data_IF_975643587975
#
_entry.id   IF_975643587975
#
_cell.length_a   1.000
_cell.length_b   1.000
_cell.length_c   1.000
_cell.angle_alpha   90.00
_cell.angle_beta   90.00
_cell.angle_gamma   90.00
#
_symmetry.space_group_name_H-M   'P 1'
#
loop_
_entity.id
_entity.type
_entity.pdbx_description
1 polymer ?
#
# COMPACT_ATOMS: atom_id res chain seq x y z
N UNK A 1 -8.26 -33.80 34.87
CA UNK A 1 -7.30 -33.44 34.71
C UNK A 1 -5.91 -34.58 34.45
N UNK A 2 -6.54 -35.77 34.42
CA UNK A 2 -5.82 -37.04 33.77
C UNK A 2 -4.95 -37.24 32.77
N UNK A 3 -5.84 -36.32 31.84
CA UNK A 3 -5.33 -36.69 30.08
C UNK A 3 -4.34 -35.77 29.84
N UNK A 4 -4.61 -34.45 30.47
CA UNK A 4 -3.58 -33.58 30.27
C UNK A 4 -2.06 -33.48 30.71
N UNK A 5 -1.90 -34.18 31.69
CA UNK A 5 -0.76 -34.66 32.42
C UNK A 5 0.06 -36.15 31.77
N UNK A 6 -1.23 -36.63 30.85
CA UNK A 6 -0.30 -37.76 29.99
C UNK A 6 0.12 -37.43 28.68
N UNK A 7 -0.26 -36.00 28.13
CA UNK A 7 -0.44 -35.45 26.76
C UNK A 7 1.13 -34.58 26.88
N UNK A 8 1.30 -34.37 28.32
CA UNK A 8 2.13 -33.50 28.89
C UNK A 8 4.19 -34.07 28.71
N UNK A 9 3.65 -35.16 28.96
CA UNK A 9 4.92 -36.87 29.63
C UNK A 9 4.61 -36.97 28.17
N UNK A 10 4.16 -37.39 27.52
CA UNK A 10 4.11 -38.02 26.31
C UNK A 10 5.18 -37.16 25.20
N UNK A 11 5.12 -35.43 25.05
CA UNK A 11 6.05 -34.47 24.76
C UNK A 11 7.14 -34.37 25.32
N UNK A 12 7.15 -34.00 26.76
CA UNK A 12 8.55 -34.27 27.67
C UNK A 12 9.49 -35.70 26.95
N UNK A 13 9.03 -36.95 26.76
CA UNK A 13 9.21 -38.33 26.50
C UNK A 13 10.28 -38.26 24.99
N UNK A 14 9.56 -37.30 24.30
CA UNK A 14 10.08 -37.10 22.52
C UNK A 14 11.28 -36.09 22.60
N UNK A 15 11.89 -35.68 23.56
CA UNK A 15 12.91 -34.73 23.69
C UNK A 15 14.04 -35.51 24.44
N UNK A 16 13.59 -36.71 24.81
CA UNK A 16 14.95 -37.76 25.14
C UNK A 16 15.19 -39.13 24.59
N UNK A 17 15.26 -38.82 23.66
CA UNK A 17 15.66 -39.87 22.23
C UNK A 17 16.64 -39.38 20.90
N UNK A 18 17.65 -38.65 21.41
CA UNK A 18 19.02 -38.61 20.71
C UNK A 18 18.52 -39.62 19.44
N UNK A 19 18.93 -38.50 18.03
CA UNK A 19 19.71 -38.44 17.02
C UNK A 19 20.33 -36.96 16.65
N UNK A 20 21.28 -36.72 16.74
CA UNK A 20 22.15 -35.82 16.76
C UNK A 20 21.78 -35.24 15.31
N UNK A 21 20.74 -34.78 14.87
CA UNK A 21 20.71 -33.22 13.70
C UNK A 21 21.00 -32.58 13.91
N UNK A 22 22.70 -32.69 12.91
CA UNK A 22 23.63 -31.86 12.80
C UNK A 22 22.97 -30.24 12.06
N UNK A 23 21.54 -29.55 12.69
CA UNK A 23 21.25 -28.68 12.36
C UNK A 23 21.00 -27.54 12.86
N UNK A 24 20.64 -27.24 14.54
CA UNK A 24 20.36 -26.81 15.43
C UNK A 24 21.18 -25.95 15.71
N UNK A 25 22.19 -26.05 15.10
CA UNK A 25 23.74 -24.52 15.45
C UNK A 25 23.37 -23.55 14.34
N UNK A 26 22.40 -23.99 13.15
CA UNK A 26 22.16 -23.34 12.16
C UNK A 26 20.76 -21.98 12.09
N UNK A 27 20.07 -22.12 13.26
CA UNK A 27 18.71 -21.50 13.26
C UNK A 27 19.28 -20.11 13.75
N UNK A 28 19.61 -19.08 13.41
CA UNK A 28 19.51 -17.74 13.28
C UNK A 28 18.32 -17.53 14.66
N UNK A 29 18.58 -16.34 15.49
CA UNK A 29 17.69 -15.96 16.32
C UNK A 29 16.98 -15.79 15.66
N UNK A 30 15.25 -15.45 15.98
CA UNK A 30 14.11 -15.15 15.35
C UNK A 30 14.46 -13.91 14.87
N UNK A 31 14.78 -12.79 15.58
CA UNK A 31 15.44 -11.26 15.42
C UNK A 31 16.19 -11.05 14.41
N UNK A 32 17.15 -12.12 13.98
CA UNK A 32 18.38 -12.01 12.22
C UNK A 32 17.55 -13.18 11.81
N UNK A 33 16.99 -14.04 11.53
CA UNK A 33 16.12 -14.55 10.74
C UNK A 33 15.38 -13.94 9.77
N UNK A 34 16.15 -13.47 8.61
CA UNK A 34 15.10 -12.87 7.66
C UNK A 34 13.88 -13.78 6.68
N UNK A 35 13.42 -14.53 7.20
CA UNK A 35 12.01 -15.53 6.80
C UNK A 35 11.39 -15.12 7.65
N UNK A 36 11.49 -15.05 9.26
CA UNK A 36 10.63 -14.47 10.29
C UNK A 36 10.30 -13.02 10.14
N UNK A 37 11.35 -12.43 9.73
CA UNK A 37 11.52 -10.43 9.20
C UNK A 37 10.38 -10.26 7.89
N UNK A 38 10.61 -11.41 6.99
CA UNK A 38 9.57 -11.46 6.04
C UNK A 38 8.08 -11.67 6.05
N UNK A 39 8.18 -12.94 6.73
CA UNK A 39 6.65 -12.85 7.30
C UNK A 39 5.95 -11.75 7.94
N UNK A 40 6.70 -11.25 9.40
CA UNK A 40 5.77 -9.74 9.64
C UNK A 40 5.86 -8.47 8.95
N UNK A 41 6.47 -8.52 7.75
CA UNK A 41 7.01 -7.67 6.84
C UNK A 41 5.03 -7.50 6.38
N UNK A 42 5.60 -8.95 5.37
CA UNK A 42 4.31 -9.32 4.63
C UNK A 42 2.72 -9.04 5.67
N UNK A 43 2.87 -9.57 6.93
CA UNK A 43 1.32 -9.09 7.67
C UNK A 43 0.98 -7.51 7.91
N UNK A 44 1.98 -6.67 8.27
CA UNK A 44 1.73 -5.49 7.65
C UNK A 44 1.19 -4.87 6.71
N UNK A 45 2.13 -5.15 5.55
CA UNK A 45 1.51 -5.09 4.17
C UNK A 45 0.02 -5.33 3.87
N UNK A 46 -0.14 -6.56 4.62
CA UNK A 46 -2.06 -6.64 4.83
C UNK A 46 -2.59 -6.00 5.34
N UNK A 47 -1.67 -4.86 6.55
CA UNK A 47 -3.05 -4.01 7.07
C UNK A 47 -3.16 -2.66 6.14
N UNK A 48 -1.84 -2.40 5.85
CA UNK A 48 -1.97 -1.18 4.94
C UNK A 48 -2.87 -1.38 3.59
N UNK A 49 -3.28 -2.70 3.28
CA UNK A 49 -4.05 -3.12 2.07
C UNK A 49 -5.53 -2.90 2.58
N UNK A 50 -5.53 -3.38 3.89
CA UNK A 50 -7.14 -3.38 4.75
C UNK A 50 -7.25 -1.63 4.68
N UNK A 51 -6.53 -0.57 5.01
CA UNK A 51 -6.65 0.58 5.17
C UNK A 51 -6.58 1.40 4.07
N UNK A 52 -6.22 0.70 2.75
CA UNK A 52 -6.07 1.08 1.28
C UNK A 52 -7.51 0.99 0.87
N UNK A 53 -8.54 -0.24 1.42
CA UNK A 53 -9.90 -0.68 1.12
C UNK A 53 -10.74 0.30 2.05
N UNK A 54 -10.26 0.68 2.84
CA UNK A 54 -10.84 1.42 4.29
C UNK A 54 -11.21 3.10 3.05
N UNK A 55 -9.73 3.30 2.87
CA UNK A 55 -9.56 4.82 2.50
C UNK A 55 -10.53 4.79 0.87
N UNK A 56 -10.81 3.41 0.34
CA UNK A 56 -11.84 3.42 -0.97
C UNK A 56 -12.90 3.78 -0.21
N UNK A 57 -13.31 2.89 0.38
CA UNK A 57 -15.21 2.90 0.62
C UNK A 57 -15.17 4.61 1.54
N UNK A 58 -14.31 4.55 2.22
CA UNK A 58 -14.20 6.24 2.94
C UNK A 58 -14.56 7.31 1.95
N UNK A 59 -13.55 7.15 0.66
CA UNK A 59 -13.90 8.52 -0.43
C UNK A 59 -15.22 8.05 -1.31
N UNK A 60 -16.11 7.15 -1.56
CA UNK A 60 -17.35 6.32 -2.06
C UNK A 60 -18.20 7.11 -1.48
N UNK A 61 -18.47 6.82 0.48
CA UNK A 61 -19.63 7.53 1.21
C UNK A 61 -19.16 8.99 0.74
N UNK A 62 -18.44 9.50 1.64
CA UNK A 62 -18.11 11.15 1.42
C UNK A 62 -18.37 11.37 0.00
N UNK A 63 -18.05 10.95 -1.32
CA UNK A 63 -18.67 11.35 -2.78
C UNK A 63 -20.27 11.15 -2.49
N UNK A 64 -21.04 9.98 -1.95
CA UNK A 64 -21.97 9.89 -1.74
C UNK A 64 -22.97 10.76 -1.03
N UNK A 65 -21.83 11.28 -0.22
CA UNK A 65 -22.87 12.33 1.28
C UNK A 65 -22.51 13.21 0.12
N UNK A 66 -21.80 13.99 -0.47
CA UNK A 66 -21.47 15.28 -1.32
C UNK A 66 -22.43 15.52 -2.74
N UNK A 67 -22.82 14.29 -3.18
CA UNK A 67 -23.92 14.15 -3.53
C UNK A 67 -25.54 14.06 -3.24
N UNK A 68 -25.78 13.49 -2.51
CA UNK A 68 -26.88 13.77 -1.64
C UNK A 68 -27.09 15.52 -1.03
N UNK A 69 -25.97 16.07 -0.59
CA UNK A 69 -26.16 17.62 -0.47
C UNK A 69 -26.12 18.49 -1.80
N UNK A 70 -25.66 18.22 -2.85
CA UNK A 70 -25.82 18.83 -4.16
C UNK A 70 -27.56 19.32 -4.81
N UNK A 71 -27.67 17.76 -4.63
CA UNK A 71 -29.23 17.40 -5.31
C UNK A 71 -30.00 18.21 -3.92
N UNK A 72 -29.81 18.14 -2.59
CA UNK A 72 -30.52 19.26 -1.98
C UNK A 72 -30.68 20.96 -2.18
N UNK A 73 -29.12 21.29 -2.20
CA UNK A 73 -28.43 22.23 -2.58
C UNK A 73 -29.27 22.81 -3.94
N UNK A 74 -29.66 21.88 -4.73
CA UNK A 74 -29.99 22.14 -6.31
C UNK A 74 -31.63 22.26 -5.84
N UNK A 75 -32.09 22.34 -5.49
CA UNK A 75 -33.82 21.67 -5.31
C UNK A 75 -34.13 23.42 -3.94
N UNK A 76 -33.38 23.63 -3.14
CA UNK A 76 -33.43 24.44 -2.33
C UNK A 76 -33.26 25.75 -2.93
N UNK A 77 -32.47 26.26 -3.57
CA UNK A 77 -31.90 27.21 -4.60
C UNK A 77 -33.32 27.49 -5.65
N UNK A 78 -33.74 26.49 -5.81
CA UNK A 78 -34.94 26.19 -6.80
C UNK A 78 -36.58 26.81 -6.16
N UNK A 79 -36.45 26.68 -5.36
CA UNK A 79 -37.48 26.97 -4.13
C UNK A 79 -38.22 25.77 -4.33
N UNK A 80 -38.16 24.80 -4.54
CA UNK A 80 -38.40 23.26 -4.09
C UNK A 80 -38.52 22.32 -3.46
N UNK A 81 -38.73 21.22 -3.16
CA UNK A 81 -39.10 20.41 -2.17
C UNK A 81 -38.45 18.89 -2.72
N UNK A 82 -37.38 17.78 -2.45
CA UNK A 82 -37.44 16.81 -2.37
C UNK A 82 -38.74 16.32 -2.05
N UNK A 83 -38.91 15.26 -3.19
CA UNK A 83 -40.10 13.76 -2.84
C UNK A 83 -39.05 13.25 -1.12
N UNK A 84 -40.71 13.37 -0.35
CA UNK A 84 -40.16 12.72 1.19
C UNK A 84 -39.83 11.41 0.65
N UNK A 85 -40.25 10.11 -0.63
CA UNK A 85 -39.22 9.20 -0.78
C UNK A 85 -38.23 9.04 -1.19
N UNK A 86 -37.29 10.13 -1.75
CA UNK A 86 -36.54 10.46 -2.18
C UNK A 86 -35.61 10.62 -0.72
N UNK A 87 -35.99 11.54 0.02
CA UNK A 87 -35.32 11.86 1.46
C UNK A 87 -34.92 10.86 2.43
N UNK A 88 -36.22 10.03 2.37
CA UNK A 88 -36.21 8.67 3.24
C UNK A 88 -35.04 7.42 2.69
N UNK A 89 -35.24 7.34 1.26
CA UNK A 89 -34.02 6.50 0.86
C UNK A 89 -32.78 7.49 1.08
N UNK A 90 -32.66 8.29 0.67
CA UNK A 90 -31.34 8.96 1.04
C UNK A 90 -30.96 9.10 2.80
N UNK A 91 -31.81 9.21 3.65
CA UNK A 91 -31.24 9.14 4.99
C UNK A 91 -31.30 7.64 5.25
N UNK A 92 -31.83 6.82 4.90
CA UNK A 92 -31.24 4.99 4.93
C UNK A 92 -29.43 4.90 4.64
N UNK A 93 -29.36 5.76 3.00
CA UNK A 93 -27.68 5.64 3.07
C UNK A 93 -27.23 5.94 3.78
N UNK A 94 -27.58 7.39 4.36
CA UNK A 94 -26.45 7.98 5.29
C UNK A 94 -26.44 7.38 6.70
N UNK A 95 -27.81 6.57 6.82
CA UNK A 95 -27.69 5.98 8.23
C UNK A 95 -26.93 4.78 8.23
N UNK A 96 -26.83 4.03 6.56
CA UNK A 96 -25.40 2.77 6.41
C UNK A 96 -24.55 3.77 6.55
N UNK A 97 -23.89 4.65 6.14
CA UNK A 97 -22.62 5.51 6.23
C UNK A 97 -22.11 5.78 7.68
N UNK A 98 -23.26 6.09 8.55
CA UNK A 98 -22.86 6.66 9.82
C UNK A 98 -22.74 5.36 10.46
N UNK A 99 -23.41 4.05 10.22
CA UNK A 99 -22.99 2.86 11.06
C UNK A 99 -21.92 2.30 10.93
N UNK A 100 -21.47 2.48 9.26
CA UNK A 100 -19.65 1.69 9.07
C UNK A 100 -18.77 2.89 9.59
N UNK A 101 -19.39 4.08 10.00
CA UNK A 101 -17.69 4.73 10.51
C UNK A 101 -18.11 5.30 11.77
N UNK A 102 -19.23 4.33 12.82
CA UNK A 102 -19.17 4.49 14.04
C UNK A 102 -19.50 5.97 14.29
N UNK A 103 -20.32 6.31 13.59
CA UNK A 103 -20.95 8.45 13.91
C UNK A 103 -22.16 7.94 14.11
N UNK A 104 -21.99 8.41 15.97
CA UNK A 104 -23.60 8.40 16.25
C UNK A 104 -23.63 10.14 16.60
N UNK A 105 -25.38 9.77 15.89
CA UNK A 105 -26.15 10.94 15.84
C UNK A 105 -28.07 10.46 16.30
N UNK A 106 -28.51 11.65 17.30
CA UNK A 106 -30.19 11.51 17.35
C UNK A 106 -30.76 11.20 16.20
N UNK A 107 -31.38 10.65 15.77
CA UNK A 107 -32.54 10.87 14.72
C UNK A 107 -32.84 11.90 14.78
N UNK A 108 -33.36 12.90 13.96
CA UNK A 108 -33.99 13.43 13.76
C UNK A 108 -35.66 13.14 14.04
N UNK A 109 -36.61 13.90 14.31
CA UNK A 109 -38.01 13.04 14.49
C UNK A 109 -38.66 13.39 13.09
N UNK A 110 -38.92 13.10 12.25
CA UNK A 110 -39.63 12.52 11.31
C UNK A 110 -41.24 13.02 11.25
N UNK A 111 -41.94 13.13 12.21
CA UNK A 111 -42.98 13.68 12.61
C UNK A 111 -42.64 15.40 13.46
N UNK A 112 -41.29 16.06 13.00
CA UNK A 112 -41.25 17.54 13.82
C UNK A 112 -41.36 18.67 12.61
N UNK A 113 -41.69 17.58 11.07
CA UNK A 113 -41.50 18.54 9.65
C UNK A 113 -43.00 18.00 8.99
N UNK A 114 -43.75 17.23 9.37
CA UNK A 114 -44.91 16.60 8.53
C UNK A 114 -45.80 18.37 8.02
N UNK A 115 -45.54 19.73 8.24
CA UNK A 115 -46.06 20.54 7.08
C UNK A 115 -44.92 21.04 6.36
N UNK A 116 -44.61 20.82 4.98
CA UNK A 116 -44.94 21.09 3.96
C UNK A 116 -43.51 22.21 3.44
N UNK A 117 -42.29 22.85 4.54
CA UNK A 117 -41.74 23.24 3.97
C UNK A 117 -40.41 22.72 5.25
N UNK A 118 -38.96 22.78 4.49
CA UNK A 118 -38.03 22.69 5.36
C UNK A 118 -37.70 21.17 5.43
N UNK A 119 -38.12 20.46 4.80
CA UNK A 119 -37.93 18.87 4.92
C UNK A 119 -36.64 18.76 4.02
N UNK A 120 -36.09 19.19 3.09
CA UNK A 120 -35.19 18.91 2.42
C UNK A 120 -33.96 19.56 2.97
N UNK A 121 -34.38 21.04 3.59
CA UNK A 121 -33.01 21.47 4.39
C UNK A 121 -32.72 21.09 5.13
N UNK A 122 -33.79 20.70 6.33
CA UNK A 122 -33.31 19.95 7.45
C UNK A 122 -32.50 18.45 7.38
N UNK A 123 -32.99 17.82 6.31
CA UNK A 123 -31.88 16.50 5.71
C UNK A 123 -30.59 16.80 5.44
N UNK A 124 -30.50 18.24 4.54
CA UNK A 124 -29.81 18.40 4.27
C UNK A 124 -28.84 19.56 5.31
N UNK A 125 -28.40 19.98 5.93
CA UNK A 125 -27.99 20.02 7.48
C UNK A 125 -27.63 18.99 8.07
N UNK A 126 -28.32 18.06 8.02
CA UNK A 126 -27.80 16.60 8.66
C UNK A 126 -27.17 16.09 8.29
N UNK A 127 -26.83 16.02 7.05
CA UNK A 127 -25.84 15.55 5.98
C UNK A 127 -24.46 16.27 5.69
N UNK A 128 -24.79 17.47 5.77
CA UNK A 128 -23.80 18.57 6.13
C UNK A 128 -23.19 18.26 7.21
N UNK A 129 -23.44 18.00 8.32
CA UNK A 129 -22.67 17.87 9.49
C UNK A 129 -22.20 16.10 9.40
N UNK A 130 -23.04 15.10 8.53
CA UNK A 130 -22.39 13.63 8.80
C UNK A 130 -21.09 13.79 7.84
N UNK A 131 -20.97 14.67 6.78
CA UNK A 131 -19.76 15.03 5.98
C UNK A 131 -18.72 15.58 6.85
N UNK A 132 -18.62 16.60 7.70
CA UNK A 132 -17.72 16.97 8.81
C UNK A 132 -17.24 15.66 9.16
N UNK A 133 -18.22 14.66 9.85
CA UNK A 133 -17.40 13.28 10.97
C UNK A 133 -16.96 12.71 9.81
N UNK A 134 -17.23 12.85 8.97
CA UNK A 134 -16.36 11.51 7.56
C UNK A 134 -15.12 12.64 7.30
N UNK A 135 -14.99 13.80 7.53
CA UNK A 135 -13.83 14.13 7.37
C UNK A 135 -12.76 14.22 8.37
N UNK A 136 -13.48 13.80 9.74
CA UNK A 136 -13.11 13.58 10.87
C UNK A 136 -12.45 12.11 10.75
N UNK A 137 -13.12 11.44 10.46
CA UNK A 137 -12.32 10.08 9.65
C UNK A 137 -11.41 9.98 8.67
N UNK A 138 -11.40 10.55 7.74
CA UNK A 138 -9.94 11.27 6.91
C UNK A 138 -8.94 10.96 7.62
N UNK A 139 -8.86 12.20 8.58
CA UNK A 139 -7.64 12.62 9.47
C UNK A 139 -7.02 11.37 10.17
N UNK A 140 -7.90 10.67 11.01
CA UNK A 140 -8.28 9.20 11.86
C UNK A 140 -7.23 8.22 11.01
N UNK A 141 -8.07 7.65 9.39
CA UNK A 141 -7.45 7.27 8.84
C UNK A 141 -6.07 7.62 8.42
N UNK A 142 -5.71 9.10 7.73
CA UNK A 142 -4.03 9.49 7.47
C UNK A 142 -3.00 9.09 8.53
N UNK A 143 -3.90 9.37 9.45
CA UNK A 143 -2.78 9.01 11.40
C UNK A 143 -2.40 7.19 10.91
N UNK A 144 -3.63 6.36 10.83
CA UNK A 144 -3.06 5.25 10.95
C UNK A 144 -2.48 4.75 9.73
N UNK A 145 -2.29 5.27 8.64
CA UNK A 145 -1.22 5.01 7.50
C UNK A 145 -0.17 5.47 7.70
N UNK A 146 -0.18 6.68 8.27
CA UNK A 146 1.56 7.20 8.11
C UNK A 146 2.30 6.25 9.48
N UNK A 147 1.45 6.01 10.43
CA UNK A 147 1.63 5.04 11.39
C UNK A 147 2.09 3.86 11.27
N UNK A 148 1.43 3.02 10.59
CA UNK A 148 1.53 1.59 9.74
C UNK A 148 2.89 1.11 8.77
N UNK A 149 2.77 2.94 7.90
CA UNK A 149 4.26 2.93 7.16
C UNK A 149 5.23 3.22 7.69
N UNK A 150 5.11 3.62 8.67
CA UNK A 150 6.74 3.83 9.40
C UNK A 150 7.23 2.97 10.14
N UNK A 151 6.35 1.75 10.64
CA UNK A 151 5.92 0.39 11.53
C UNK A 151 6.56 -0.47 10.48
N UNK A 152 6.00 -0.61 9.20
CA UNK A 152 6.68 -1.45 7.93
C UNK A 152 7.98 -1.22 7.66
N UNK A 153 8.24 0.06 7.33
CA UNK A 153 9.73 0.49 7.47
C UNK A 153 10.61 0.16 7.84
N UNK A 154 10.51 0.43 9.40
CA UNK A 154 11.22 -0.02 10.49
C UNK A 154 12.24 -1.36 10.49
N UNK A 155 10.37 -2.62 9.86
CA UNK A 155 11.04 -3.28 9.98
C UNK A 155 11.69 -4.29 8.88
N UNK A 156 11.19 -3.30 7.48
CA UNK A 156 11.87 -3.79 6.49
C UNK A 156 13.74 -3.46 6.38
N UNK A 157 14.01 -2.25 6.88
CA UNK A 157 15.35 -1.85 7.25
C UNK A 157 16.28 -3.33 8.35
N UNK A 158 15.73 -3.66 8.61
CA UNK A 158 15.72 -5.07 9.44
C UNK A 158 16.62 -6.12 8.41
N UNK A 159 15.25 -6.09 7.33
CA UNK A 159 15.07 -7.38 6.25
C UNK A 159 16.41 -6.93 5.82
N UNK A 160 16.74 -5.74 5.43
CA UNK A 160 18.00 -4.79 4.39
C UNK A 160 19.27 -5.82 4.78
N UNK A 161 19.48 -5.64 6.27
CA UNK A 161 20.75 -5.98 6.67
C UNK A 161 20.90 -7.21 7.06
N UNK A 162 19.95 -8.12 7.47
CA UNK A 162 19.77 -9.56 7.01
C UNK A 162 20.09 -10.26 6.06
N UNK A 163 19.71 -9.80 4.84
CA UNK A 163 20.35 -9.63 3.27
C UNK A 163 21.58 -9.70 3.06
N UNK A 164 21.66 -8.69 3.53
CA UNK A 164 23.54 -8.04 3.12
C UNK A 164 24.15 -9.25 4.31
N UNK A 165 24.07 -9.65 5.45
CA UNK A 165 25.01 -10.66 6.03
C UNK A 165 24.61 -11.71 5.34
N UNK A 166 23.23 -12.41 4.96
CA UNK A 166 23.41 -13.91 4.03
C UNK A 166 23.93 -14.05 3.17
N UNK A 167 24.09 -12.33 2.17
CA UNK A 167 24.94 -12.70 1.15
C UNK A 167 26.01 -12.49 1.69
N UNK A 168 26.81 -12.42 2.54
CA UNK A 168 28.43 -12.61 2.40
C UNK A 168 28.26 -14.43 3.13
N UNK A 169 27.55 -14.80 4.03
CA UNK A 169 27.84 -16.29 4.21
C UNK A 169 27.32 -16.90 3.13
N UNK A 170 26.46 -16.69 1.66
CA UNK A 170 26.85 -17.31 0.85
C UNK A 170 27.57 -17.13 0.14
N UNK A 171 28.50 -15.78 -0.10
CA UNK A 171 29.83 -15.93 -0.74
C UNK A 171 31.20 -16.90 -0.72
N UNK A 172 30.70 -16.83 1.04
CA UNK A 172 31.32 -17.74 1.39
C UNK A 172 31.61 -18.91 1.26
N UNK A 173 30.42 -19.44 1.37
CA UNK A 173 29.68 -20.77 1.10
C UNK A 173 30.18 -21.08 -0.60
N UNK A 174 29.75 -20.27 -1.48
CA UNK A 174 30.15 -21.00 -2.54
C UNK A 174 31.62 -21.19 -2.93
N UNK A 175 32.40 -20.45 -2.43
CA UNK A 175 33.96 -20.81 -2.48
C UNK A 175 34.08 -22.12 -2.28
N UNK A 176 33.10 -23.16 -1.59
CA UNK A 176 33.58 -24.25 -0.77
C UNK A 176 32.55 -25.66 -1.67
N UNK A 177 32.08 -24.64 -2.75
CA UNK A 177 31.12 -25.75 -3.55
C UNK A 177 32.12 -26.58 -4.68
N UNK A 178 32.45 -27.89 -4.86
CA UNK A 178 32.61 -29.06 -5.40
C UNK A 178 31.96 -29.72 -6.83
N UNK A 179 31.41 -30.59 -7.18
CA UNK A 179 30.42 -30.88 -7.79
C UNK A 179 29.19 -30.76 -7.96
N UNK A 180 29.05 -30.12 -9.15
CA UNK A 180 26.95 -30.75 -9.11
C UNK A 180 26.47 -31.70 -8.79
N UNK A 181 24.96 -31.82 -7.92
CA UNK A 181 24.62 -33.34 -7.17
C UNK A 181 23.65 -33.39 -7.71
N UNK A 182 22.51 -32.24 -8.16
CA UNK A 182 21.40 -32.51 -8.86
C UNK A 182 21.49 -31.61 -9.87
N UNK A 183 20.68 -32.19 -10.98
CA UNK A 183 20.41 -31.29 -12.53
C UNK A 183 19.45 -30.17 -12.19
N UNK A 184 18.36 -30.03 -11.65
CA UNK A 184 17.25 -29.06 -11.45
C UNK A 184 17.28 -28.90 -9.92
N UNK A 185 17.04 -27.54 -9.60
CA UNK A 185 16.34 -27.26 -8.45
C UNK A 185 14.70 -26.50 -8.19
N UNK A 186 13.92 -26.71 -7.65
CA UNK A 186 12.38 -26.65 -7.33
C UNK A 186 12.09 -25.32 -6.18
N UNK A 187 11.39 -24.64 -5.86
CA UNK A 187 11.12 -23.99 -5.12
C UNK A 187 10.21 -22.22 -5.09
N UNK A 188 9.65 -22.11 -3.92
CA UNK A 188 8.81 -21.12 -4.12
C UNK A 188 9.60 -19.04 -4.52
N UNK A 189 10.75 -19.67 -4.59
CA UNK A 189 11.66 -18.79 -5.28
C UNK A 189 11.47 -18.05 -6.67
N UNK A 190 10.70 -19.29 -7.45
CA UNK A 190 10.70 -19.30 -9.19
C UNK A 190 9.56 -18.39 -8.93
N UNK A 191 7.93 -18.37 -7.89
CA UNK A 191 7.12 -17.67 -8.36
C UNK A 191 7.14 -16.39 -7.78
N UNK A 192 8.29 -16.31 -7.20
CA UNK A 192 9.08 -14.98 -6.49
C UNK A 192 9.76 -14.15 -7.55
N UNK A 193 10.47 -14.60 -8.19
CA UNK A 193 11.55 -14.15 -9.65
C UNK A 193 10.96 -14.36 -10.36
N UNK A 194 9.64 -14.51 -11.11
CA UNK A 194 9.18 -14.94 -11.90
C UNK A 194 8.43 -13.14 -12.37
N UNK A 195 8.49 -12.79 -13.60
CA UNK A 195 7.38 -11.64 -14.37
C UNK A 195 6.64 -12.09 -15.58
N UNK A 196 5.69 -12.31 -15.30
CA UNK A 196 4.43 -12.28 -15.86
C UNK A 196 4.13 -13.34 -16.38
N UNK A 197 4.66 -14.83 -15.24
CA UNK A 197 4.42 -16.30 -15.10
C UNK A 197 5.85 -16.53 -15.61
N UNK A 198 6.94 -16.01 -16.08
CA UNK A 198 8.30 -16.19 -16.48
C UNK A 198 9.42 -16.13 -15.91
N UNK A 199 10.03 -17.05 -15.39
CA UNK A 199 11.32 -17.30 -14.16
C UNK A 199 12.36 -16.22 -15.03
N UNK A 200 12.79 -15.27 -14.37
CA UNK A 200 13.72 -14.40 -14.70
C UNK A 200 14.28 -13.61 -13.72
N UNK A 201 15.53 -14.08 -13.36
CA UNK A 201 15.93 -13.80 -12.14
C UNK A 201 16.98 -12.97 -12.46
N UNK A 202 17.50 -12.13 -13.68
CA UNK A 202 18.48 -11.59 -14.34
C UNK A 202 17.17 -9.98 -14.49
N UNK A 203 15.64 -10.43 -15.16
CA UNK A 203 15.21 -8.55 -15.13
C UNK A 203 14.87 -8.62 -13.47
N UNK A 204 14.64 -9.60 -12.63
CA UNK A 204 14.00 -9.29 -11.48
C UNK A 204 14.94 -8.42 -10.70
N UNK A 205 16.42 -8.93 -10.74
CA UNK A 205 17.48 -8.22 -10.11
C UNK A 205 17.95 -7.17 -10.63
N UNK A 206 17.41 -6.72 -11.75
CA UNK A 206 17.65 -5.07 -12.62
C UNK A 206 16.76 -4.36 -12.17
N UNK A 207 15.16 -4.90 -12.37
CA UNK A 207 14.08 -3.73 -12.15
C UNK A 207 14.62 -3.48 -10.01
N UNK A 208 14.92 -4.50 -9.07
CA UNK A 208 15.39 -3.93 -7.94
C UNK A 208 16.36 -3.27 -7.93
N UNK A 209 17.21 -3.49 -8.99
CA UNK A 209 18.36 -2.45 -9.36
C UNK A 209 17.88 -0.63 -9.47
N UNK A 210 16.76 -0.90 -10.75
CA UNK A 210 16.28 0.57 -11.31
C UNK A 210 15.86 0.88 -10.20
N UNK A 211 14.94 0.67 -9.09
CA UNK A 211 14.27 1.17 -7.83
C UNK A 211 14.96 1.40 -7.07
N UNK A 212 16.00 0.63 -6.74
CA UNK A 212 17.05 1.28 -5.69
C UNK A 212 18.51 2.30 -6.00
N UNK A 213 18.12 2.41 -6.94
CA UNK A 213 19.25 2.96 -7.88
C UNK A 213 19.10 4.45 -8.32
N UNK A 214 17.60 4.70 -7.47
CA UNK A 214 16.95 6.92 -7.91
C UNK A 214 15.06 6.57 -8.54
N UNK A 215 15.17 5.57 -8.90
CA UNK A 215 13.47 6.03 -9.45
C UNK A 215 12.80 5.77 -8.45
N UNK A 216 13.03 5.12 -7.41
CA UNK A 216 12.12 4.92 -6.17
C UNK A 216 11.83 6.40 -5.70
N UNK A 217 13.23 6.56 -5.35
CA UNK A 217 13.93 8.63 -5.00
C UNK A 217 13.06 9.83 -5.68
N UNK A 218 13.00 9.49 -7.41
CA UNK A 218 12.52 10.25 -7.94
C UNK A 218 10.73 10.22 -7.76
N UNK A 219 10.14 9.08 -7.69
CA UNK A 219 9.10 8.95 -7.56
C UNK A 219 8.63 9.64 -6.16
N UNK A 220 9.19 9.69 -5.32
CA UNK A 220 9.09 9.76 -4.03
C UNK A 220 8.89 11.44 -3.91
N UNK A 221 9.98 11.92 -4.63
CA UNK A 221 10.11 13.10 -4.50
C UNK A 221 9.10 14.12 -5.04
N UNK A 222 8.63 13.50 -6.37
CA UNK A 222 8.12 13.98 -6.84
C UNK A 222 6.06 13.75 -6.31
N UNK A 223 5.74 12.71 -5.96
CA UNK A 223 4.19 12.77 -5.26
C UNK A 223 4.73 13.49 -3.93
N UNK A 224 5.97 13.60 -3.19
CA UNK A 224 6.03 14.43 -1.59
C UNK A 224 5.44 15.85 -1.99
N UNK A 225 6.14 16.02 -3.22
CA UNK A 225 5.93 17.73 -3.89
C UNK A 225 4.42 17.61 -4.12
N UNK A 226 3.58 16.99 -4.97
CA UNK A 226 2.02 17.27 -5.01
C UNK A 226 1.33 17.15 -3.30
N UNK A 227 1.77 16.04 -2.75
CA UNK A 227 1.07 16.08 -1.31
C UNK A 227 1.21 17.82 -0.33
N UNK A 228 2.82 18.01 -0.35
CA UNK A 228 2.54 19.18 -0.07
C UNK A 228 1.74 20.34 -0.28
N UNK A 229 2.03 20.42 -1.64
CA UNK A 229 1.07 21.56 -2.49
C UNK A 229 -0.28 21.22 -2.37
N UNK A 230 -0.59 20.33 -2.17
CA UNK A 230 -2.10 19.76 -1.48
C UNK A 230 -2.40 20.46 -0.22
N UNK A 231 -1.68 19.88 0.69
CA UNK A 231 -1.42 20.45 2.22
C UNK A 231 -1.88 22.05 2.26
N UNK A 232 -0.41 22.85 1.20
CA UNK A 232 -0.87 24.47 1.10
C UNK A 232 -2.32 24.90 0.50
N UNK A 233 -2.74 24.01 -0.56
CA UNK A 233 -3.88 24.27 -1.00
C UNK A 233 -5.02 23.75 -0.12
N UNK A 234 -5.16 22.77 0.57
CA UNK A 234 -6.22 22.76 1.97
C UNK A 234 -6.15 24.32 2.91
N UNK A 235 -4.87 24.07 3.35
CA UNK A 235 -4.90 25.58 4.55
C UNK A 235 -4.97 26.83 4.07
N UNK A 236 -4.86 27.19 2.84
CA UNK A 236 -5.19 28.33 2.50
C UNK A 236 -6.85 28.61 2.13
N UNK A 237 -7.22 27.60 1.54
CA UNK A 237 -8.61 27.05 1.68
C UNK A 237 -8.99 27.39 2.91
N UNK A 238 -9.14 27.05 3.69
CA UNK A 238 -9.33 26.45 4.84
C UNK A 238 -9.24 28.20 5.42
N UNK A 239 -8.30 29.02 4.76
CA UNK A 239 -8.24 30.54 5.56
C UNK A 239 -8.76 31.47 4.60
N UNK A 240 -9.91 30.93 3.74
CA UNK A 240 -10.62 31.43 2.65
C UNK A 240 -10.02 32.71 1.71
N UNK A 241 -8.63 32.03 1.36
CA UNK A 241 -8.18 32.15 0.24
C UNK A 241 -8.13 30.81 -1.27
N UNK A 242 -9.28 30.16 -1.00
CA UNK A 242 -9.03 29.26 -2.76
C UNK A 242 -7.99 29.23 -3.46
N UNK A 243 -7.34 28.04 -3.20
CA UNK A 243 -6.16 27.88 -4.06
C UNK A 243 -6.16 26.34 -4.63
N UNK A 244 -6.08 26.53 -6.25
CA UNK A 244 -6.30 24.98 -6.72
C UNK A 244 -4.96 24.19 -5.95
N UNK A 245 -4.82 22.93 -5.65
CA UNK A 245 -3.69 21.73 -5.43
C UNK A 245 -3.16 22.30 -6.94
N UNK A 246 -2.03 21.06 -6.95
CA UNK A 246 -1.31 21.07 -7.72
C UNK A 246 -1.61 19.89 -8.78
N UNK A 247 -1.60 20.15 -10.18
CA UNK A 247 -2.09 19.12 -10.86
C UNK A 247 -1.93 17.96 -11.38
N UNK A 248 -1.57 17.03 -11.99
CA UNK A 248 -1.09 15.85 -12.55
C UNK A 248 0.78 16.48 -12.86
N UNK A 249 1.54 15.36 -11.83
CA UNK A 249 3.02 15.52 -12.32
C UNK A 249 3.32 14.22 -13.19
N UNK A 250 3.98 14.65 -13.80
CA UNK A 250 4.83 13.16 -14.78
C UNK A 250 5.85 12.47 -13.73
N UNK A 251 5.62 11.29 -13.49
CA UNK A 251 6.31 10.41 -12.75
C UNK A 251 6.85 9.21 -13.50
N UNK A 252 8.01 8.91 -12.97
CA UNK A 252 9.07 7.45 -13.82
C UNK A 252 9.05 6.40 -13.03
N UNK A 253 7.58 4.94 -13.10
CA UNK A 253 8.06 4.47 -12.00
C UNK A 253 9.10 3.24 -12.59
N UNK A 254 9.16 1.66 -11.56
CA UNK A 254 10.37 1.04 -12.08
C UNK A 254 9.54 -0.15 -12.72
N UNK A 255 10.16 -1.03 -12.99
CA UNK A 255 9.97 -2.49 -13.74
C UNK A 255 10.12 -2.57 -15.73
N UNK A 256 9.60 -2.96 -16.04
CA UNK A 256 9.54 -3.73 -17.88
C UNK A 256 8.15 -3.51 -17.77
N UNK A 257 7.78 -2.86 -18.82
CA UNK A 257 6.50 -2.74 -20.15
C UNK A 257 5.83 -4.03 -20.15
N UNK A 258 4.34 -3.91 -19.42
CA UNK A 258 3.77 -5.55 -19.07
C UNK A 258 3.39 -5.90 -20.45
N UNK A 259 2.83 -7.21 -20.78
CA UNK A 259 2.86 -7.52 -22.21
C UNK A 259 1.23 -8.84 -21.83
N UNK A 260 1.02 -8.50 -20.63
CA UNK A 260 -0.33 -9.46 -20.41
C UNK A 260 -1.17 -8.60 -19.85
N UNK A 261 -0.91 -7.50 -19.05
CA UNK A 261 -2.18 -6.44 -18.87
C UNK A 261 -1.83 -4.89 -19.16
N UNK A 262 -2.90 -5.00 -19.60
CA UNK A 262 -2.47 -3.55 -20.46
C UNK A 262 -3.06 -1.99 -19.72
N UNK A 263 -4.13 -2.35 -18.35
CA UNK A 263 -4.77 -1.36 -17.81
C UNK A 263 -5.07 -1.94 -16.43
N UNK A 264 -4.93 -1.33 -15.34
CA UNK A 264 -5.29 -1.60 -14.39
C UNK A 264 -6.68 -1.24 -13.76
N UNK A 265 -7.52 -2.07 -13.19
CA UNK A 265 -8.90 -1.36 -12.45
C UNK A 265 -8.93 -0.14 -12.14
N UNK A 266 -8.05 0.33 -11.66
CA UNK A 266 -8.48 1.44 -10.66
C UNK A 266 -8.21 2.53 -12.25
N UNK A 267 -8.07 2.53 -13.31
CA UNK A 267 -7.94 3.08 -14.58
C UNK A 267 -8.79 2.84 -15.54
N UNK A 268 -9.86 1.77 -15.24
CA UNK A 268 -10.68 1.54 -16.25
C UNK A 268 -11.47 2.51 -17.37
N UNK A 269 -11.68 3.61 -16.54
CA UNK A 269 -12.59 4.73 -17.02
C UNK A 269 -11.70 5.76 -18.06
N UNK A 270 -10.59 5.13 -18.78
CA UNK A 270 -10.36 6.03 -19.50
C UNK A 270 -8.67 7.11 -19.24
N UNK A 271 -8.57 6.99 -18.14
CA UNK A 271 -7.56 8.13 -17.91
C UNK A 271 -6.04 7.95 -17.97
N UNK A 272 -5.49 6.56 -18.51
CA UNK A 272 -3.98 6.28 -18.09
C UNK A 272 -3.22 6.41 -19.53
N UNK A 273 -2.81 7.64 -19.59
CA UNK A 273 -1.63 7.98 -20.52
C UNK A 273 -0.39 6.94 -20.77
N UNK A 274 0.32 6.28 -19.27
CA UNK A 274 1.04 5.22 -19.11
C UNK A 274 0.41 3.91 -19.54
N UNK A 275 2.08 3.39 -19.68
CA UNK A 275 1.65 1.74 -19.69
C UNK A 275 2.01 1.14 -18.41
N UNK A 276 1.28 0.20 -17.98
CA UNK A 276 1.46 -0.66 -17.03
C UNK A 276 2.86 -1.49 -16.81
N UNK A 277 3.77 -1.50 -16.04
CA UNK A 277 4.49 -1.86 -15.57
C UNK A 277 4.60 -3.09 -15.05
N UNK A 278 4.79 -4.30 -15.38
CA UNK A 278 5.15 -5.95 -14.91
C UNK A 278 6.39 -5.61 -13.51
N UNK A 279 6.06 -5.98 -12.02
CA UNK A 279 7.31 -6.18 -11.41
C UNK A 279 7.17 -8.15 -11.00
N UNK A 280 8.76 -8.12 -10.36
CA UNK A 280 8.58 -9.67 -10.00
C UNK A 280 7.94 -10.34 -9.11
N UNK A 281 7.34 -11.14 -9.08
CA UNK A 281 6.40 -11.98 -8.15
C UNK A 281 4.68 -11.72 -8.96
N UNK A 282 5.00 -11.50 -10.23
CA UNK A 282 3.66 -11.36 -11.05
C UNK A 282 2.71 -9.97 -10.74
N UNK A 283 3.25 -8.96 -10.21
CA UNK A 283 3.02 -7.76 -9.75
C UNK A 283 3.05 -6.67 -10.77
N UNK A 284 1.77 -5.77 -10.35
CA UNK A 284 2.25 -4.80 -11.97
C UNK A 284 1.67 -3.79 -10.93
N UNK A 285 2.55 -2.66 -11.38
CA UNK A 285 2.07 -1.17 -11.45
C UNK A 285 1.68 -0.28 -12.78
N UNK A 286 0.92 0.40 -12.41
CA UNK A 286 0.86 1.91 -13.51
C UNK A 286 0.84 2.97 -12.87
N UNK A 287 0.80 4.30 -13.69
CA UNK A 287 0.79 5.75 -13.06
C UNK A 287 0.08 5.80 -14.34
N UNK A 288 -1.12 6.82 -14.28
CA UNK A 288 -1.99 7.95 -14.74
C UNK A 288 -2.22 8.94 -14.16
N UNK A 289 -3.45 9.92 -15.28
CA UNK A 289 -3.57 10.68 -14.57
C UNK A 289 -5.41 10.48 -14.46
N UNK A 290 -6.02 11.16 -13.43
CA UNK A 290 -7.40 11.42 -12.51
C UNK A 290 -8.04 12.45 -12.73
N UNK A 291 -8.99 12.54 -13.41
CA UNK A 291 -9.79 13.86 -13.07
C UNK A 291 -10.36 13.76 -11.64
N UNK A 292 -10.14 14.35 -11.10
CA UNK A 292 -10.71 14.99 -9.29
C UNK A 292 -12.10 15.54 -9.68
N UNK A 293 -12.57 15.59 -8.41
CA UNK A 293 -14.05 16.38 -7.94
C UNK A 293 -12.97 17.78 -8.16
N UNK A 294 -13.76 18.91 -9.07
CA UNK A 294 -13.47 20.41 -9.70
C UNK A 294 -12.79 20.14 -11.01
N UNK A 295 -12.79 18.94 -11.24
CA UNK A 295 -12.03 18.77 -12.98
C UNK A 295 -10.70 19.32 -13.24
N UNK A 296 -9.72 18.79 -11.90
CA UNK A 296 -8.43 18.78 -12.20
C UNK A 296 -8.05 17.72 -12.20
N UNK A 297 -6.83 17.47 -13.15
CA UNK A 297 -6.26 16.61 -13.32
C UNK A 297 -5.30 16.50 -12.38
N UNK A 298 -4.96 14.96 -11.73
CA UNK A 298 -3.87 14.49 -10.79
C UNK A 298 -3.48 13.39 -10.96
N UNK A 299 -2.20 13.47 -10.03
CA UNK A 299 -1.68 12.46 -10.73
C UNK A 299 -1.78 10.63 -9.58
N UNK A 300 -2.44 9.91 -10.24
CA UNK A 300 -2.68 8.53 -9.50
C UNK A 300 -1.40 7.35 -9.79
N UNK A 301 -0.97 6.62 -8.77
CA UNK A 301 -0.71 5.12 -9.06
C UNK A 301 -1.51 4.32 -8.49
N UNK A 302 -1.28 2.86 -9.20
CA UNK A 302 -2.20 1.68 -8.96
C UNK A 302 -1.23 0.68 -9.01
N UNK A 303 -1.44 0.01 -7.79
CA UNK A 303 -0.66 -1.66 -7.69
C UNK A 303 -1.83 -2.64 -7.50
N UNK A 304 -1.28 -4.48 -8.09
CA UNK A 304 -1.71 -5.33 -8.07
C UNK A 304 -0.83 -6.18 -7.96
N UNK A 305 -0.99 -6.69 -7.07
CA UNK A 305 -0.56 -7.94 -7.17
C UNK A 305 -1.19 -9.15 -7.26
N UNK A 306 -0.73 -10.32 -8.45
CA UNK A 306 -2.08 -11.18 -8.90
C UNK A 306 -1.87 -12.26 -8.81
N UNK A 307 -0.85 -12.48 -7.81
CA UNK A 307 -0.20 -14.27 -7.51
C UNK A 307 -0.39 -15.01 -8.57
N UNK A 308 -0.11 -15.15 -9.56
CA UNK A 308 -0.14 -15.85 -10.94
C UNK A 308 0.82 -16.79 -10.48
N UNK A 309 0.51 -17.85 -11.14
CA UNK A 309 1.18 -19.18 -11.00
C UNK A 309 2.05 -19.37 -12.28
N UNK A 310 2.95 -19.46 -11.83
CA UNK A 310 3.87 -19.83 -13.14
C UNK A 310 4.22 -21.43 -13.33
N UNK A 311 4.29 -21.55 -14.84
CA UNK A 311 3.72 -23.06 -15.03
C UNK A 311 5.18 -23.75 -15.08
N UNK A 312 6.26 -22.78 -14.98
CA UNK A 312 7.40 -22.86 -14.32
C UNK A 312 7.71 -23.86 -13.09
N UNK A 313 8.01 -25.19 -12.38
CA UNK A 313 8.13 -25.67 -11.59
C UNK A 313 9.60 -26.14 -10.94
N UNK A 314 10.24 -26.07 -11.78
CA UNK A 314 11.91 -26.85 -11.97
C UNK A 314 12.80 -25.78 -12.49
N UNK A 315 13.72 -25.62 -12.58
CA UNK A 315 14.83 -24.75 -13.17
C UNK A 315 16.26 -26.11 -13.18
N UNK A 316 16.93 -25.28 -14.66
CA UNK A 316 18.37 -25.83 -14.07
C UNK A 316 19.35 -25.24 -13.16
N UNK A 317 20.10 -26.69 -12.60
CA UNK A 317 20.81 -25.95 -11.44
C UNK A 317 21.93 -24.66 -11.74
N UNK A 318 21.63 -23.22 -11.52
CA UNK A 318 22.66 -22.63 -11.82
C UNK A 318 24.09 -22.94 -11.52
N UNK A 319 24.63 -22.39 -12.69
CA UNK A 319 26.35 -22.52 -12.35
C UNK A 319 26.41 -21.30 -11.16
N UNK A 320 27.95 -21.58 -10.70
CA UNK A 320 28.62 -20.97 -9.51
C UNK A 320 28.78 -20.01 -9.54
N UNK A 321 28.81 -19.53 -10.89
CA UNK A 321 29.30 -17.97 -11.32
C UNK A 321 27.95 -17.27 -11.36
N UNK A 322 27.19 -17.97 -11.52
CA UNK A 322 25.41 -17.08 -11.63
C UNK A 322 24.93 -16.76 -10.47
N UNK A 323 25.40 -18.02 -9.59
CA UNK A 323 24.93 -17.98 -7.94
C UNK A 323 25.46 -16.64 -7.16
N UNK A 324 27.04 -16.36 -7.33
CA UNK A 324 27.52 -15.88 -6.54
C UNK A 324 27.63 -14.28 -7.78
N UNK A 325 26.86 -13.99 -9.13
CA UNK A 325 25.84 -13.27 -8.89
C UNK A 325 24.95 -12.73 -8.68
N UNK A 326 24.00 -13.72 -7.94
CA UNK A 326 23.01 -13.57 -7.12
C UNK A 326 23.32 -12.73 -6.04
N UNK A 327 24.28 -13.46 -5.42
CA UNK A 327 24.42 -13.35 -4.33
C UNK A 327 25.30 -11.74 -3.75
N UNK A 328 25.86 -11.45 -4.66
CA UNK A 328 26.47 -10.13 -5.10
C UNK A 328 24.92 -9.27 -5.36
N UNK A 329 24.37 -9.49 -5.81
CA UNK A 329 23.06 -8.56 -6.24
C UNK A 329 22.08 -8.38 -4.83
N UNK A 330 22.09 -9.44 -4.03
CA UNK A 330 21.21 -9.67 -2.98
C UNK A 330 21.99 -8.80 -1.73
N UNK A 331 23.19 -8.52 -1.58
CA UNK A 331 23.88 -7.60 -1.04
C UNK A 331 23.47 -5.98 -1.21
N UNK A 332 24.04 -5.86 -2.94
CA UNK A 332 23.42 -4.46 -3.20
C UNK A 332 22.10 -3.73 -3.52
N UNK A 333 21.40 -4.98 -2.94
CA UNK A 333 19.93 -4.63 -2.63
C UNK A 333 19.55 -4.25 -1.17
N UNK A 334 19.59 -5.44 -0.94
CA UNK A 334 19.54 -5.09 0.75
C UNK A 334 20.28 -3.36 1.24
N UNK A 335 21.06 -3.15 0.57
CA UNK A 335 22.17 -1.42 1.18
C UNK A 335 20.85 -0.92 0.20
N UNK A 336 20.56 -0.58 -0.79
CA UNK A 336 19.96 -0.21 -1.63
C UNK A 336 18.32 0.25 -1.31
N UNK A 337 17.84 -0.86 -0.95
CA UNK A 337 16.31 -0.88 -0.13
C UNK A 337 16.34 0.16 1.50
N UNK A 338 17.45 -0.29 2.06
CA UNK A 338 17.59 0.68 2.99
C UNK A 338 17.46 2.26 3.11
N UNK A 339 18.40 2.53 1.77
CA UNK A 339 18.48 4.33 1.36
C UNK A 339 16.78 4.45 0.66
N UNK A 340 16.42 3.62 0.30
CA UNK A 340 14.87 4.10 -0.25
C UNK A 340 14.10 4.17 0.96
N UNK A 341 14.05 3.26 2.34
CA UNK A 341 13.20 3.39 2.78
C UNK A 341 13.14 4.94 3.94
N UNK A 342 14.41 5.09 3.55
CA UNK A 342 15.31 6.65 4.33
C UNK A 342 14.94 7.86 3.84
N UNK A 343 14.79 7.81 2.46
CA UNK A 343 14.13 8.39 1.31
C UNK A 343 12.76 9.03 1.79
N UNK A 344 11.55 7.50 2.28
CA UNK A 344 10.74 7.95 2.32
C UNK A 344 10.30 8.89 3.76
N UNK A 345 10.86 9.09 4.38
CA UNK A 345 10.88 9.82 5.73
C UNK A 345 10.40 11.59 4.96
N UNK A 346 11.28 11.94 4.04
CA UNK A 346 10.92 13.41 3.44
C UNK A 346 9.35 13.34 3.02
N UNK A 347 8.66 11.88 2.26
CA UNK A 347 7.30 11.84 2.28
C UNK A 347 6.75 11.74 3.23
N UNK A 348 6.99 11.31 4.44
CA UNK A 348 6.31 11.00 5.63
C UNK A 348 5.96 12.34 6.31
N UNK A 349 6.89 12.69 6.17
CA UNK A 349 7.02 14.46 6.77
C UNK A 349 6.00 15.39 5.98
N UNK A 350 5.45 15.08 4.43
CA UNK A 350 4.69 15.58 3.70
C UNK A 350 3.31 15.32 3.62
N UNK A 351 3.19 14.17 4.19
CA UNK A 351 1.80 13.55 4.36
C UNK A 351 1.11 13.89 5.95
N UNK A 352 2.14 13.99 6.95
CA UNK A 352 2.22 14.27 8.11
C UNK A 352 1.44 15.90 8.10
N UNK A 353 2.34 17.13 6.86
CA UNK A 353 1.45 18.14 6.75
C UNK A 353 0.04 17.93 6.21
N UNK A 354 -0.21 17.48 5.22
CA UNK A 354 -1.92 17.36 4.66
C UNK A 354 -2.30 16.97 5.75
N UNK A 355 -2.17 16.05 6.99
CA UNK A 355 -2.77 15.40 7.61
C UNK A 355 -3.31 16.49 9.02
N UNK A 356 -2.55 17.20 9.32
CA UNK A 356 -2.20 18.64 10.12
C UNK A 356 -3.57 19.93 8.96
N UNK A 357 -3.22 19.86 8.01
CA UNK A 357 -3.97 20.55 6.84
C UNK A 357 -5.40 20.42 6.82
N UNK A 358 -5.63 18.79 6.50
CA UNK A 358 -7.17 18.25 6.49
C UNK A 358 -7.81 18.59 8.31
N UNK A 359 -6.55 18.23 9.12
CA UNK A 359 -7.44 18.58 10.34
C UNK A 359 -7.82 19.90 10.76
N UNK A 360 -6.85 21.02 10.40
CA UNK A 360 -7.51 22.75 10.12
C UNK A 360 -8.78 22.71 9.52
N UNK A 361 -8.80 22.42 8.00
CA UNK A 361 -9.76 21.97 7.49
C UNK A 361 -11.36 21.62 8.09
N UNK A 362 -11.04 20.61 8.77
CA UNK A 362 -12.18 19.95 9.29
C UNK A 362 -12.72 20.68 10.47
N UNK A 363 -11.64 21.12 11.44
CA UNK A 363 -12.49 22.65 12.45
C UNK A 363 -12.65 23.68 11.45
N UNK A 364 -12.40 24.14 10.44
CA UNK A 364 -12.87 25.20 9.86
C UNK A 364 -14.35 24.93 9.72
N UNK A 365 -14.40 24.01 8.62
CA UNK A 365 -15.96 23.42 8.24
C UNK A 365 -16.99 23.28 9.32
N UNK A 366 -16.34 22.65 11.29
CA UNK A 366 -16.91 22.45 12.18
C UNK A 366 -17.96 24.37 12.28
N UNK A 367 -16.65 25.13 11.72
CA UNK A 367 -17.62 26.89 12.07
C UNK A 367 -18.23 27.46 10.78
N UNK A 368 -18.02 27.19 9.93
CA UNK A 368 -18.28 27.70 8.42
C UNK A 368 -19.67 27.40 7.91
N UNK A 369 -20.20 28.39 7.60
CA UNK A 369 -21.64 28.11 6.78
C UNK A 369 -21.72 28.06 5.70
N UNK A 370 -20.79 29.08 5.01
CA UNK A 370 -20.91 29.57 3.50
C UNK A 370 -20.46 28.38 2.61
N UNK A 371 -21.19 27.64 1.47
CA UNK A 371 -21.08 27.27 0.77
C UNK A 371 -20.39 26.87 -0.19
N UNK A 372 -19.85 28.37 -0.81
CA UNK A 372 -18.22 28.24 -1.47
C UNK A 372 -16.91 28.21 -1.21
N UNK A 373 -16.86 28.20 0.31
CA UNK A 373 -16.25 27.05 1.04
C UNK A 373 -16.10 26.05 1.32
N UNK A 374 -17.46 25.14 0.91
CA UNK A 374 -17.44 23.78 1.04
C UNK A 374 -16.81 23.16 0.24
N UNK A 375 -17.22 23.79 -1.19
CA UNK A 375 -16.89 23.14 -2.35
C UNK A 375 -15.48 23.39 -2.56
N UNK A 376 -14.87 24.57 -2.10
CA UNK A 376 -13.34 24.16 -2.25
C UNK A 376 -12.79 23.68 -1.27
N UNK A 377 -13.43 23.18 -0.38
CA UNK A 377 -12.69 22.20 0.69
C UNK A 377 -12.77 20.94 0.20
N UNK A 378 -13.94 20.29 -0.35
CA UNK A 378 -14.54 18.93 -0.83
C UNK A 378 -13.06 18.94 -2.05
N UNK A 379 -13.41 20.15 -2.95
CA UNK A 379 -12.13 19.93 -3.87
C UNK A 379 -10.30 19.89 -3.58
N UNK A 380 -10.71 20.63 -2.40
CA UNK A 380 -8.96 20.78 -1.48
C UNK A 380 -8.80 18.98 -1.39
N UNK A 381 -9.78 18.17 -0.64
CA UNK A 381 -9.88 17.37 0.14
C UNK A 381 -9.32 16.02 -0.95
N UNK A 382 -9.98 15.83 -1.85
CA UNK A 382 -10.06 14.98 -3.50
C UNK A 382 -8.36 14.82 -3.33
N UNK A 383 -8.00 15.51 -3.63
CA UNK A 383 -6.46 15.70 -3.91
C UNK A 383 -5.73 15.25 -2.63
N UNK A 384 -5.76 15.66 -1.49
CA UNK A 384 -5.60 14.50 0.05
C UNK A 384 -5.59 13.71 -0.23
N UNK A 385 -6.93 13.17 -0.21
CA UNK A 385 -7.31 11.69 -0.73
C UNK A 385 -6.28 10.90 -1.77
N UNK A 386 -6.09 11.42 -2.67
CA UNK A 386 -5.39 10.92 -3.70
C UNK A 386 -4.03 10.79 -3.35
N UNK A 387 -3.38 12.18 -2.86
CA UNK A 387 -2.12 11.94 -2.25
C UNK A 387 -1.81 10.98 -1.09
N UNK A 388 -2.68 10.95 -0.48
CA UNK A 388 -2.37 9.62 0.31
C UNK A 388 -2.39 8.32 0.19
N UNK A 389 -3.42 8.22 -0.61
CA UNK A 389 -3.21 7.42 -1.63
C UNK A 389 -2.43 6.66 -2.71
N UNK A 390 -1.98 7.75 -3.02
CA UNK A 390 -0.49 7.55 -4.16
C UNK A 390 1.24 7.45 -2.88
N UNK A 391 0.83 7.88 -1.51
CA UNK A 391 1.90 7.19 -0.47
C UNK A 391 1.97 5.65 -0.44
N UNK A 392 0.30 4.99 0.05
CA UNK A 392 0.43 3.67 0.27
C UNK A 392 0.75 2.81 -1.03
N UNK A 393 -0.18 2.90 -2.26
CA UNK A 393 0.16 2.80 -3.23
C UNK A 393 2.07 2.74 -3.47
N UNK A 394 3.14 3.25 -3.46
CA UNK A 394 4.19 3.49 -3.54
C UNK A 394 4.70 3.07 -2.61
N UNK A 395 4.62 3.06 -1.30
CA UNK A 395 5.43 2.12 -0.17
C UNK A 395 5.00 0.79 -0.73
N UNK A 396 3.58 0.61 -0.85
CA UNK A 396 3.49 -1.28 -1.06
C UNK A 396 4.21 -1.85 -2.31
N UNK A 397 4.11 -1.03 -3.22
CA UNK A 397 4.64 -1.26 -4.45
C UNK A 397 6.46 -1.51 -4.19
N UNK A 398 7.18 -0.90 -3.53
CA UNK A 398 8.12 -0.76 -2.88
C UNK A 398 8.60 -1.61 -2.43
N UNK A 399 8.13 -2.12 -1.57
CA UNK A 399 8.35 -3.03 -0.46
C UNK A 399 7.84 -4.26 -0.75
N UNK A 400 6.75 -4.45 -1.40
CA UNK A 400 7.09 -5.59 -2.80
C UNK A 400 8.23 -6.46 -3.26
N UNK A 401 8.54 -5.68 -4.12
CA UNK A 401 9.81 -5.81 -5.05
C UNK A 401 10.75 -6.09 -4.20
N UNK A 402 10.85 -5.10 -2.91
CA UNK A 402 11.71 -5.65 -2.12
C UNK A 402 11.63 -7.27 -1.42
N UNK A 403 10.84 -7.30 -1.18
CA UNK A 403 10.27 -8.65 -0.37
C UNK A 403 10.71 -9.87 -1.07
N UNK A 404 9.73 -9.82 -2.14
CA UNK A 404 9.68 -10.51 -3.16
C UNK A 404 10.98 -10.77 -4.04
N UNK A 405 12.12 -9.75 -4.53
CA UNK A 405 13.04 -9.98 -4.79
C UNK A 405 14.44 -10.44 -3.72
N UNK A 406 14.38 -10.10 -2.55
CA UNK A 406 15.32 -10.50 -1.59
C UNK A 406 14.68 -11.72 -1.04
N UNK A 407 13.45 -12.10 -0.73
CA UNK A 407 13.46 -13.74 -0.70
C UNK A 407 13.49 -14.52 -1.35
N UNK A 408 13.16 -14.50 -3.39
CA UNK A 408 13.22 -14.96 -4.31
C UNK A 408 15.24 -15.03 -4.64
N UNK A 409 16.04 -14.61 -4.33
CA UNK A 409 17.47 -14.54 -4.25
C UNK A 409 17.92 -15.38 -3.38
N UNK A 410 17.40 -15.42 -2.40
CA UNK A 410 17.72 -15.97 -0.78
C UNK A 410 17.76 -17.38 -1.21
N UNK A 411 16.18 -18.01 -1.53
CA UNK A 411 15.71 -19.39 -2.21
C UNK A 411 16.27 -19.76 -3.18
N UNK A 412 16.61 -19.12 -4.05
CA UNK A 412 17.36 -19.04 -5.63
C UNK A 412 18.87 -19.66 -5.35
N UNK A 413 19.14 -19.33 -4.21
CA UNK A 413 20.98 -18.90 -3.66
C UNK A 413 20.64 -20.38 -3.03
N UNK A 414 20.32 -20.82 -1.66
CA UNK A 414 20.20 -21.60 -0.93
C UNK A 414 19.33 -22.90 -1.92
N UNK A 415 19.22 -22.81 -3.00
CA UNK A 415 18.34 -23.99 -3.32
C UNK A 415 19.43 -24.27 -4.21
N UNK A 416 20.35 -23.64 -4.55
CA UNK A 416 21.38 -23.65 -5.67
C UNK A 416 22.86 -24.20 -4.74
N UNK A 417 23.03 -23.81 -4.12
CA UNK A 417 24.29 -24.02 -2.60
C UNK A 417 23.69 -25.76 -2.56
N UNK A 418 22.67 -25.92 -2.10
CA UNK A 418 22.26 -26.81 -1.70
C UNK A 418 21.89 -28.36 -3.11
N UNK A 419 22.31 -27.98 -4.31
CA UNK A 419 22.11 -28.55 -5.22
C UNK A 419 23.69 -29.08 -5.60
N UNK A 420 24.91 -28.65 -4.94
CA UNK A 420 26.11 -28.70 -5.45
C UNK A 420 26.90 -29.70 -3.76
N UNK A 421 27.78 -30.24 -4.20
CA UNK A 421 28.33 -31.16 -3.02
C UNK A 421 29.81 -29.83 -2.33
N UNK A 422 29.70 -30.29 -1.25
CA UNK A 422 31.41 -29.37 -0.26
C UNK A 422 32.27 -30.10 -1.02
N UNK A 423 33.09 -28.90 -1.62
CA UNK A 423 34.42 -28.98 -1.97
C UNK A 423 35.29 -29.80 -0.77
N UNK A 424 35.69 -31.33 -1.17
CA UNK A 424 36.83 -32.14 -0.40
C UNK A 424 38.36 -31.16 -0.21
N UNK A 425 38.10 -30.53 0.90
CA UNK A 425 39.42 -30.06 1.78
C UNK A 425 40.78 -31.21 1.50
#
# INVERSE_FOLDING_TARGET
>A
MANFVKSKLARESVEATGDVIDGLSNVEPAEENIDVQLAEVASIDGQLEQLDGDQETLAADTERTEAAIDAADEKIENGEEMPEEAIAHTEVAQESIRKRWAIDRTKLARESYRRGRGMTKAAQEGWKETLKDLFKRFVELCKAVIAKAKELKLKYINVGKSAQKRAKAYQEMLRKLGKQKKENISGGFISKLSIEGDFDVANSIAIAKELTGGKAKDAINKLSSQASESAVAITKTAEGTATAAKGAVDVALFGTAAKKLRTLPQFEDGEGGQKVLALPGNAYVQIGSKTLAGGQDFTAVAFLSTGDSTDTKEIATPAITALASAATALDAIGKGFEKVLQDFRSYDADVEKLEQAASKAAAALDKSNDEGEWEALRNARTAADQAVRNYQTLNRAVAHVGNTVISGLNGYIGAGIGAYEKSKA
#
